data_IF_248472395709
#
_entry.id   IF_248472395709
#
_cell.length_a   1.000
_cell.length_b   1.000
_cell.length_c   1.000
_cell.angle_alpha   90.00
_cell.angle_beta   90.00
_cell.angle_gamma   90.00
#
_symmetry.space_group_name_H-M   'P 1'
#
loop_
_entity.id
_entity.type
_entity.pdbx_description
1 polymer ?
#
# COMPACT_ATOMS: atom_id res chain seq x y z
N UNK A 1 -7.32 25.43 -10.17
CA UNK A 1 -7.02 24.25 -10.00
C UNK A 1 -5.48 23.59 -9.62
N UNK A 2 -5.66 23.13 -8.38
CA UNK A 2 -3.75 23.49 -7.69
C UNK A 2 -3.51 21.45 -8.42
N UNK A 3 -2.20 22.27 -8.76
CA UNK A 3 -1.67 21.02 -9.21
C UNK A 3 -1.24 19.78 -8.45
N UNK A 4 -1.20 18.09 -9.18
CA UNK A 4 -0.72 16.90 -8.31
C UNK A 4 0.38 17.71 -7.45
N UNK A 5 1.12 17.98 -8.10
CA UNK A 5 2.55 18.25 -7.07
C UNK A 5 2.38 19.27 -5.81
N UNK A 6 1.54 20.35 -6.16
CA UNK A 6 1.07 21.42 -5.55
C UNK A 6 0.19 21.06 -4.00
N UNK A 7 -0.59 19.96 -4.34
CA UNK A 7 -1.78 19.49 -3.61
C UNK A 7 -0.93 18.27 -2.39
N UNK A 8 0.27 17.66 -3.35
CA UNK A 8 1.49 16.61 -2.30
C UNK A 8 2.04 18.03 -1.55
N UNK A 9 2.62 18.55 -1.90
CA UNK A 9 3.36 19.20 -1.30
C UNK A 9 2.33 19.93 0.21
N UNK A 10 1.51 20.36 0.28
CA UNK A 10 0.35 20.95 1.14
C UNK A 10 0.63 19.31 1.87
N UNK A 11 0.17 18.48 1.84
CA UNK A 11 -0.13 16.86 2.27
C UNK A 11 0.91 17.09 3.03
N UNK A 12 2.46 16.97 2.74
CA UNK A 12 3.45 16.97 3.13
C UNK A 12 3.63 17.75 4.13
N UNK A 13 3.25 19.48 4.01
CA UNK A 13 3.28 20.15 5.13
C UNK A 13 2.23 20.15 6.42
N UNK A 14 0.96 19.29 5.66
CA UNK A 14 -0.05 19.24 7.15
C UNK A 14 0.41 17.91 7.66
N UNK A 15 0.68 17.39 7.72
CA UNK A 15 1.02 16.08 8.34
C UNK A 15 2.68 15.28 7.90
N UNK A 16 3.22 15.69 9.02
CA UNK A 16 4.94 15.31 9.02
C UNK A 16 5.36 13.90 9.05
N UNK A 17 4.46 13.26 9.90
CA UNK A 17 4.68 11.51 10.02
C UNK A 17 5.75 11.00 9.04
N UNK A 18 5.07 11.68 7.89
CA UNK A 18 5.19 10.53 6.83
C UNK A 18 5.95 11.59 5.54
N UNK A 19 6.93 10.62 5.08
CA UNK A 19 7.81 11.42 3.65
C UNK A 19 7.06 11.04 2.66
N UNK A 20 7.84 11.71 1.71
CA UNK A 20 7.14 11.68 0.38
C UNK A 20 7.63 10.51 -0.29
N UNK A 21 8.13 9.76 0.28
CA UNK A 21 8.51 8.40 -0.57
C UNK A 21 7.59 7.61 -0.12
N UNK A 22 7.21 7.91 1.17
CA UNK A 22 6.00 6.91 1.54
C UNK A 22 4.51 7.32 0.65
N UNK A 23 4.42 8.21 0.27
CA UNK A 23 2.98 8.25 -0.40
C UNK A 23 3.39 7.75 -2.17
N UNK A 24 5.21 7.64 -2.50
CA UNK A 24 5.10 7.01 -3.71
C UNK A 24 5.26 5.69 -3.40
N UNK A 25 5.95 5.05 -2.45
CA UNK A 25 5.87 3.37 -1.97
C UNK A 25 4.40 3.30 -1.97
N UNK A 26 3.22 3.86 -1.57
CA UNK A 26 2.04 3.38 -1.71
C UNK A 26 1.19 3.17 -3.30
N UNK A 27 1.98 4.37 -3.87
CA UNK A 27 1.15 4.23 -5.71
C UNK A 27 1.72 3.13 -6.01
N UNK A 28 3.22 2.65 -6.03
CA UNK A 28 3.71 1.57 -6.29
C UNK A 28 3.49 0.39 -6.16
N UNK A 29 3.07 0.09 -4.69
CA UNK A 29 2.52 -0.66 -4.16
C UNK A 29 1.28 -1.21 -4.76
N UNK A 30 0.33 -0.32 -4.81
CA UNK A 30 -0.84 -0.15 -5.86
C UNK A 30 -0.87 -0.50 -7.53
N UNK A 31 0.15 -0.09 -7.60
CA UNK A 31 0.45 -0.63 -9.33
C UNK A 31 0.87 -2.13 -9.31
N UNK A 32 1.87 -2.33 -8.52
CA UNK A 32 2.27 -4.01 -8.08
C UNK A 32 1.09 -4.90 -7.99
N UNK A 33 0.02 -4.41 -6.97
CA UNK A 33 -0.71 -5.27 -6.60
C UNK A 33 -1.84 -5.47 -7.95
N UNK A 34 -2.05 -4.66 -8.65
CA UNK A 34 -3.07 -4.39 -10.22
C UNK A 34 -2.34 -5.74 -11.21
N UNK A 35 -0.73 -5.95 -10.93
CA UNK A 35 -0.39 -6.50 -11.54
C UNK A 35 0.78 -7.92 -11.28
N UNK A 36 0.37 -8.04 -10.10
CA UNK A 36 1.00 -9.27 -9.68
C UNK A 36 0.25 -10.62 -8.37
N UNK A 37 -0.90 -9.58 -8.52
CA UNK A 37 -2.23 -10.32 -7.50
C UNK A 37 -3.06 -10.52 -8.24
N UNK A 38 -3.95 -11.63 -8.15
CA UNK A 38 -5.32 -12.18 -8.57
C UNK A 38 -5.72 -11.54 -7.40
N UNK A 39 -6.45 -10.50 -8.33
CA UNK A 39 -8.05 -9.84 -8.03
C UNK A 39 -9.37 -10.37 -7.92
N UNK A 40 -9.72 -10.88 -7.61
CA UNK A 40 -11.38 -11.39 -7.47
C UNK A 40 -12.03 -9.78 -8.71
N UNK A 41 -12.49 -10.28 -9.35
CA UNK A 41 -13.22 -9.68 -10.16
C UNK A 41 -14.38 -9.19 -9.40
N UNK A 42 -14.12 -8.09 -8.92
CA UNK A 42 -15.61 -7.30 -7.65
C UNK A 42 -16.39 -6.75 -9.38
N UNK A 43 -18.05 -6.89 -8.55
CA UNK A 43 -18.95 -5.88 -9.52
C UNK A 43 -18.28 -4.88 -9.12
N UNK A 44 -19.12 -3.94 -10.15
CA UNK A 44 -18.39 -2.43 -9.91
C UNK A 44 -19.34 -1.68 -8.83
N UNK A 45 -18.74 -1.84 -7.61
CA UNK A 45 -19.40 -0.91 -6.58
C UNK A 45 -19.91 0.71 -6.62
N UNK A 46 -19.80 1.09 -7.79
CA UNK A 46 -20.97 2.88 -8.13
C UNK A 46 -21.11 2.47 -9.86
N UNK A 47 -22.42 2.76 -9.67
CA UNK A 47 -22.91 3.82 -10.96
C UNK A 47 -22.26 4.93 -11.22
N UNK A 48 -21.11 4.46 -11.89
CA UNK A 48 -20.22 5.60 -12.72
C UNK A 48 -20.24 5.09 -13.96
N UNK A 49 -20.07 6.45 -15.13
CA UNK A 49 -20.00 6.72 -16.23
C UNK A 49 -18.71 5.74 -16.79
N UNK A 50 -18.83 4.87 -16.57
CA UNK A 50 -17.61 4.10 -17.30
C UNK A 50 -18.62 3.56 -18.92
N UNK A 51 -17.58 3.84 -19.97
CA UNK A 51 -17.83 4.06 -21.39
C UNK A 51 -18.38 2.67 -21.72
N UNK A 52 -19.25 1.95 -22.21
CA UNK A 52 -19.46 0.31 -22.12
C UNK A 52 -18.53 -0.01 -23.04
N UNK A 53 -18.13 -1.39 -22.26
CA UNK A 53 -16.96 -2.04 -23.09
C UNK A 53 -15.41 -1.60 -22.41
N UNK A 54 -15.22 -0.50 -21.55
CA UNK A 54 -13.81 -0.82 -20.72
C UNK A 54 -13.62 -1.58 -19.35
N UNK A 55 -12.53 -2.16 -19.23
CA UNK A 55 -12.56 -2.95 -18.02
C UNK A 55 -12.31 -2.16 -16.88
N UNK A 56 -13.25 -2.50 -16.16
CA UNK A 56 -13.20 -1.88 -14.80
C UNK A 56 -11.86 -1.95 -14.15
N UNK A 57 -11.12 -1.13 -13.42
CA UNK A 57 -9.85 -1.04 -12.61
C UNK A 57 -10.24 -2.27 -11.50
N UNK A 58 -9.71 -3.25 -11.24
CA UNK A 58 -10.18 -4.18 -10.28
C UNK A 58 -10.02 -3.32 -8.93
N UNK A 59 -11.10 -3.36 -8.04
CA UNK A 59 -10.96 -2.26 -6.81
C UNK A 59 -10.13 -3.40 -5.77
N UNK A 60 -8.71 -2.87 -5.51
CA UNK A 60 -8.06 -3.37 -3.92
C UNK A 60 -8.35 -2.90 -2.87
N UNK A 61 -8.63 -4.03 -1.96
CA UNK A 61 -9.37 -3.65 -0.67
C UNK A 61 -8.45 -3.20 0.39
N UNK A 62 -8.28 -2.67 1.59
CA UNK A 62 -7.24 -2.32 2.38
C UNK A 62 -5.72 -3.39 2.70
N UNK A 63 -6.47 -4.73 3.02
CA UNK A 63 -5.88 -5.32 3.39
C UNK A 63 -5.31 -6.06 2.10
N UNK A 64 -5.82 -6.43 1.11
CA UNK A 64 -5.19 -6.78 0.17
C UNK A 64 -3.65 -5.98 -0.66
N UNK A 65 -4.13 -4.09 -0.51
CA UNK A 65 -3.14 -3.54 -0.13
C UNK A 65 -2.06 -3.57 0.66
N UNK A 66 -2.35 -4.11 1.75
CA UNK A 66 -1.44 -4.11 2.76
C UNK A 66 -0.30 -5.07 2.69
N UNK A 67 -1.02 -6.25 1.97
CA UNK A 67 0.11 -7.14 1.65
C UNK A 67 0.51 -7.59 0.37
N UNK A 68 0.01 -6.40 -0.63
CA UNK A 68 1.24 -5.22 -1.66
C UNK A 68 2.06 -5.05 -1.53
N UNK A 69 2.25 -3.84 -0.53
CA UNK A 69 2.85 -3.59 0.58
C UNK A 69 4.07 -4.18 0.96
N UNK A 70 3.38 -5.08 1.50
CA UNK A 70 4.40 -6.19 2.15
C UNK A 70 5.63 -6.99 0.94
N UNK A 71 4.77 -7.27 0.17
CA UNK A 71 5.74 -8.19 -0.93
C UNK A 71 6.49 -6.94 -1.69
N UNK A 72 5.95 -6.34 -1.80
CA UNK A 72 6.13 -5.01 -2.52
C UNK A 72 7.64 -4.70 -1.77
N UNK A 73 7.81 -4.45 -0.98
CA UNK A 73 8.86 -3.77 0.11
C UNK A 73 9.79 -5.00 0.27
N UNK A 74 9.84 -6.06 -0.10
CA UNK A 74 10.40 -7.17 0.42
C UNK A 74 11.18 -7.29 -0.97
N UNK A 75 10.19 -7.07 -2.09
CA UNK A 75 11.23 -7.51 -3.50
C UNK A 75 12.44 -6.61 -3.80
N UNK A 76 11.49 -5.32 -3.38
CA UNK A 76 12.53 -3.84 -3.66
C UNK A 76 14.07 -3.44 -2.39
N UNK A 77 13.68 -4.12 -1.29
CA UNK A 77 14.59 -3.74 -0.41
C UNK A 77 14.68 -5.25 0.62
N UNK A 78 14.39 -6.18 0.03
CA UNK A 78 14.50 -7.35 0.95
C UNK A 78 14.30 -7.44 2.73
N UNK A 79 15.42 -7.82 3.34
CA UNK A 79 15.29 -8.19 5.10
C UNK A 79 15.37 -6.54 5.38
N UNK A 80 15.95 -5.05 4.29
CA UNK A 80 16.08 -3.64 4.89
C UNK A 80 14.45 -2.81 4.91
N UNK A 81 13.63 -3.53 4.12
CA UNK A 81 11.80 -3.33 4.03
C UNK A 81 12.06 -2.33 5.25
N UNK A 82 11.47 -3.42 6.53
CA UNK A 82 11.35 -2.42 7.91
C UNK A 82 11.95 -1.39 8.06
N UNK A 83 13.09 -1.29 7.78
CA UNK A 83 14.10 -0.06 8.41
C UNK A 83 14.28 1.18 6.98
N UNK A 84 13.54 0.91 6.14
CA UNK A 84 13.46 1.16 4.93
C UNK A 84 11.99 2.35 4.94
N UNK A 85 10.83 1.37 5.77
CA UNK A 85 9.70 1.80 5.47
C UNK A 85 9.28 2.87 7.18
N UNK A 86 10.00 2.52 7.85
CA UNK A 86 10.23 3.11 9.30
C UNK A 86 11.13 4.57 8.89
N UNK A 87 12.13 4.67 8.17
CA UNK A 87 12.45 5.87 7.39
C UNK A 87 11.84 6.95 7.20
N UNK A 88 10.80 6.23 6.37
CA UNK A 88 9.81 7.17 5.76
C UNK A 88 8.22 7.34 6.83
N UNK A 89 8.51 7.18 7.90
CA UNK A 89 7.54 6.67 9.43
C UNK A 89 6.37 6.68 8.55
N UNK A 90 6.63 5.01 8.43
CA UNK A 90 5.85 4.02 8.11
C UNK A 90 5.89 2.93 9.48
N UNK A 91 5.18 2.56 10.02
CA UNK A 91 5.94 1.74 11.22
C UNK A 91 4.82 0.36 11.75
N UNK A 92 3.52 0.53 11.09
CA UNK A 92 2.93 -0.42 11.07
C UNK A 92 1.81 -0.38 9.42
N UNK A 93 0.77 -1.29 9.36
CA UNK A 93 -0.24 -2.02 8.47
C UNK A 93 -1.12 -0.37 8.28
N UNK A 94 -1.51 -0.19 9.73
CA UNK A 94 -2.39 1.17 9.85
C UNK A 94 -1.64 2.28 9.32
N UNK A 95 -0.73 2.80 9.45
CA UNK A 95 0.22 3.92 8.42
C UNK A 95 -0.03 3.85 6.56
N UNK A 96 0.05 2.62 6.36
CA UNK A 96 -0.76 2.85 5.12
C UNK A 96 -1.99 2.66 4.90
N UNK A 97 -3.11 2.94 5.55
CA UNK A 97 -4.51 3.14 5.92
C UNK A 97 -4.29 4.84 5.86
N UNK A 98 -3.42 5.71 6.92
CA UNK A 98 -3.11 6.81 7.04
C UNK A 98 -2.74 7.79 5.69
N UNK A 99 -1.73 7.16 4.77
CA UNK A 99 -1.30 7.11 3.48
C UNK A 99 -2.24 7.31 2.78
N UNK A 100 -2.85 6.29 2.52
CA UNK A 100 -4.12 5.84 1.45
C UNK A 100 -5.21 7.36 1.92
N UNK A 101 -5.86 7.35 2.72
CA UNK A 101 -6.80 8.45 2.84
C UNK A 101 -6.19 9.73 2.93
N UNK A 102 -5.16 9.70 3.30
CA UNK A 102 -4.58 11.30 2.80
C UNK A 102 -4.39 11.32 1.54
N UNK A 103 -3.91 10.30 0.63
CA UNK A 103 -3.73 10.97 -0.88
C UNK A 103 -5.79 10.41 -1.36
N UNK A 104 -6.91 10.15 -0.44
CA UNK A 104 -8.42 10.57 -1.23
C UNK A 104 -8.37 11.88 -0.65
N UNK A 105 -8.39 12.01 0.17
CA UNK A 105 -8.64 13.58 1.00
C UNK A 105 -8.14 14.92 -0.25
N UNK A 106 -7.16 14.48 -0.93
CA UNK A 106 -6.38 15.49 -1.89
C UNK A 106 -6.87 15.12 -3.35
N UNK A 107 -7.75 13.99 -3.53
CA UNK A 107 -8.22 13.42 -4.63
C UNK A 107 -7.61 12.69 -5.47
N UNK A 108 -6.37 12.13 -4.56
CA UNK A 108 -5.27 11.23 -5.91
C UNK A 108 -5.64 10.12 -5.82
N UNK A 109 -6.44 9.28 -4.93
CA UNK A 109 -7.18 8.42 -4.77
C UNK A 109 -8.40 8.21 -4.53
N UNK A 110 -9.41 7.24 -5.35
CA UNK A 110 -10.54 7.22 -4.68
C UNK A 110 -10.93 5.55 -3.91
N UNK A 111 -12.17 6.02 -3.07
CA UNK A 111 -13.08 4.53 -2.00
C UNK A 111 -14.08 4.35 -2.24
N UNK A 112 -14.00 3.13 -1.79
CA UNK A 112 -15.46 2.58 -2.53
C UNK A 112 -16.33 2.94 -1.20
N UNK A 113 -17.56 2.44 -0.96
CA UNK A 113 -18.54 2.88 0.19
C UNK A 113 -18.13 1.89 0.94
N UNK A 114 -17.29 0.84 0.81
CA UNK A 114 -16.99 -0.07 1.95
C UNK A 114 -16.02 -0.06 2.51
N UNK A 115 -15.04 0.55 1.89
CA UNK A 115 -14.12 1.23 2.12
C UNK A 115 -13.72 1.88 3.35
N UNK A 116 -13.31 1.30 4.81
CA UNK A 116 -12.73 2.34 5.72
C UNK A 116 -11.54 1.95 6.23
N UNK A 117 -10.99 3.02 7.20
CA UNK A 117 -9.69 3.22 7.41
C UNK A 117 -9.23 1.94 8.36
N UNK A 118 -9.75 1.40 8.98
CA UNK A 118 -9.39 0.22 10.04
C UNK A 118 -9.38 -0.57 9.45
N UNK A 119 -9.58 -1.03 8.10
CA UNK A 119 -9.41 -2.47 7.22
C UNK A 119 -8.06 -2.37 7.04
N UNK A 120 -6.92 -1.40 7.30
CA UNK A 120 -5.56 -1.58 7.56
C UNK A 120 -5.08 -1.28 9.17
N UNK A 121 -5.51 -1.72 10.08
CA UNK A 121 -5.55 -1.56 11.26
C UNK A 121 -5.07 -3.46 11.43
N UNK A 122 -3.81 -3.41 12.40
CA UNK A 122 -3.69 -5.21 12.39
C UNK A 122 -3.28 -5.90 11.34
N UNK A 123 -3.27 -5.80 10.19
CA UNK A 123 -3.58 -6.97 9.19
C UNK A 123 -1.92 -7.82 9.15
N UNK A 124 -0.95 -7.30 9.58
CA UNK A 124 -0.02 -8.38 10.20
C UNK A 124 1.01 -7.29 11.24
N UNK A 125 1.69 -7.76 11.71
CA UNK A 125 2.53 -7.21 12.67
C UNK A 125 4.13 -7.09 11.42
N UNK A 126 4.85 -5.98 11.71
CA UNK A 126 5.64 -5.39 10.91
C UNK A 126 7.44 -6.47 11.42
N UNK A 127 7.23 -6.28 12.56
CA UNK A 127 9.03 -7.39 13.20
C UNK A 127 8.85 -8.76 12.44
N UNK A 128 7.33 -10.10 11.94
CA UNK A 128 7.78 -11.18 12.17
C UNK A 128 7.27 -10.97 10.62
N UNK A 129 7.07 -9.37 9.79
CA UNK A 129 6.64 -9.46 8.33
C UNK A 129 8.09 -8.95 7.63
N UNK A 130 8.67 -9.01 8.08
CA UNK A 130 9.77 -8.78 7.59
C UNK A 130 11.12 -9.41 8.07
N UNK A 131 11.21 -10.15 9.03
CA UNK A 131 12.09 -10.82 9.70
C UNK A 131 13.08 -12.20 9.45
N UNK A 132 14.12 -11.87 9.06
CA UNK A 132 14.97 -12.98 7.95
C UNK A 132 14.35 -14.20 8.48
N UNK A 133 14.15 -15.50 7.83
CA UNK A 133 13.53 -16.85 8.10
C UNK A 133 14.92 -17.78 7.90
N UNK A 134 16.09 -17.90 9.12
CA UNK A 134 16.75 -19.16 8.46
C UNK A 134 16.71 -20.57 8.83
N UNK A 135 16.61 -21.43 7.93
CA UNK A 135 17.15 -22.56 8.14
C UNK A 135 18.15 -23.39 8.46
N UNK A 136 18.68 -24.22 9.36
CA UNK A 136 20.14 -25.06 9.36
C UNK A 136 19.72 -25.93 9.34
N UNK A 137 20.41 -25.93 7.86
CA UNK A 137 20.69 -27.27 7.10
C UNK A 137 22.02 -28.12 8.22
N UNK A 138 21.91 -29.05 8.79
CA UNK A 138 23.03 -29.58 9.30
C UNK A 138 24.09 -30.45 8.01
N UNK A 139 25.70 -30.37 8.03
CA UNK A 139 26.02 -31.17 7.54
C UNK A 139 25.93 -32.40 6.93
N UNK A 140 25.71 -33.19 6.22
CA UNK A 140 25.98 -34.21 6.18
C UNK A 140 26.93 -34.90 6.20
N UNK A 141 27.72 -35.54 7.29
CA UNK A 141 29.01 -36.52 7.09
C UNK A 141 29.11 -37.21 6.03
N UNK A 142 29.38 -37.41 5.11
CA UNK A 142 29.71 -38.05 3.62
C UNK A 142 30.99 -39.10 4.29
#
# INVERSE_FOLDING_TARGET
MTSPLQAINKLLDEDTRYKFEAYQFIREALQFAHENMDLPEQEPDVEGDVPFGQPHPKHVTGQQLCHACRKYALDQFGYLARMVLAKWGIESTGDFGELVYNLIRIEQMRKSETDRREDFDDVYDFEEAFEPKFDFTPRSND
#
